data_IF_788705203546
#
_entry.id   IF_788705203546
#
_cell.length_a   1.000
_cell.length_b   1.000
_cell.length_c   1.000
_cell.angle_alpha   90.00
_cell.angle_beta   90.00
_cell.angle_gamma   90.00
#
_symmetry.space_group_name_H-M   'P 1'
#
loop_
_entity.id
_entity.type
_entity.pdbx_description
1 polymer ?
#
# COMPACT_ATOMS: atom_id res chain seq x y z
N UNK A 1 -32.40 -2.42 8.94
CA UNK A 1 -31.12 -2.45 8.31
C UNK A 1 -30.38 -1.30 9.23
N UNK A 2 -28.81 -2.00 9.69
CA UNK A 2 -28.03 -1.23 9.62
C UNK A 2 -27.02 -0.83 8.82
N UNK A 3 -27.14 0.54 8.32
CA UNK A 3 -26.77 1.11 7.03
C UNK A 3 -25.00 1.46 7.79
N UNK A 4 -23.92 0.78 7.55
CA UNK A 4 -22.77 0.75 8.54
C UNK A 4 -21.99 2.44 7.48
N UNK A 5 -22.40 3.29 7.74
CA UNK A 5 -21.47 4.32 7.87
C UNK A 5 -20.77 5.38 8.20
N UNK A 6 -19.62 6.21 7.88
CA UNK A 6 -18.24 6.37 7.73
C UNK A 6 -18.74 8.41 8.25
N UNK A 7 -18.21 9.40 9.58
CA UNK A 7 -17.88 10.43 8.81
C UNK A 7 -16.23 10.43 8.60
N UNK A 8 -16.28 11.79 8.20
CA UNK A 8 -14.93 12.13 7.60
C UNK A 8 -14.06 11.95 8.49
N UNK A 9 -14.03 12.19 10.04
CA UNK A 9 -13.40 12.32 11.17
C UNK A 9 -12.87 10.93 11.09
N UNK A 10 -13.96 9.84 11.44
CA UNK A 10 -14.02 8.91 11.78
C UNK A 10 -13.04 8.02 11.05
N UNK A 11 -12.96 7.97 9.10
CA UNK A 11 -12.15 7.87 8.38
C UNK A 11 -10.77 8.21 8.63
N UNK A 12 -10.63 9.26 8.86
CA UNK A 12 -9.61 9.97 9.33
C UNK A 12 -8.15 9.13 10.55
N UNK A 13 -8.88 9.09 11.43
CA UNK A 13 -8.38 8.23 12.74
C UNK A 13 -8.52 6.98 12.21
N UNK A 14 -9.42 6.29 11.62
CA UNK A 14 -9.18 4.77 11.45
C UNK A 14 -8.02 4.50 10.23
N UNK A 15 -7.45 5.45 9.17
CA UNK A 15 -6.06 5.04 8.61
C UNK A 15 -5.17 6.35 9.17
N UNK A 16 -5.04 7.14 9.87
CA UNK A 16 -4.03 7.64 10.30
C UNK A 16 -3.43 8.94 9.19
N UNK A 17 -4.61 9.57 8.52
CA UNK A 17 -4.56 10.60 7.64
C UNK A 17 -5.30 11.99 8.30
N UNK A 18 -5.15 12.48 7.02
CA UNK A 18 -5.90 13.94 7.77
C UNK A 18 -7.23 14.20 6.62
N UNK A 19 -8.28 14.83 7.22
CA UNK A 19 -9.54 15.32 6.87
C UNK A 19 -9.14 15.81 4.82
N UNK A 20 -7.70 16.60 5.16
CA UNK A 20 -7.91 17.20 3.69
C UNK A 20 -7.31 16.06 2.87
N UNK A 21 -6.59 15.12 2.75
CA UNK A 21 -6.03 14.28 2.44
C UNK A 21 -7.40 13.24 1.91
N UNK A 22 -8.56 12.63 2.34
CA UNK A 22 -9.77 11.84 2.37
C UNK A 22 -10.44 13.66 1.03
N UNK A 23 -10.63 14.65 1.54
CA UNK A 23 -11.54 15.67 0.33
C UNK A 23 -10.67 14.98 -0.64
N UNK A 24 -8.99 15.00 -0.97
CA UNK A 24 -8.25 15.42 -2.17
C UNK A 24 -8.55 14.07 -2.96
N UNK A 25 -9.30 12.74 -2.43
CA UNK A 25 -9.51 11.81 -2.93
C UNK A 25 -10.70 11.72 -3.75
N UNK A 26 -11.30 12.47 -2.76
CA UNK A 26 -12.85 13.20 -3.05
C UNK A 26 -13.08 13.77 -4.31
N UNK A 27 -12.21 14.43 -4.36
CA UNK A 27 -11.84 15.59 -5.42
C UNK A 27 -11.75 14.84 -6.79
N UNK A 28 -10.81 14.25 -6.66
CA UNK A 28 -10.14 12.92 -7.58
C UNK A 28 -11.14 12.25 -8.35
N UNK A 29 -12.05 11.97 -7.29
CA UNK A 29 -12.93 11.15 -8.06
C UNK A 29 -12.93 9.61 -7.40
N UNK A 30 -12.36 9.79 -6.56
CA UNK A 30 -11.92 8.09 -6.36
C UNK A 30 -12.44 7.88 -4.63
N UNK A 31 -13.52 8.68 -4.23
CA UNK A 31 -14.17 8.76 -3.26
C UNK A 31 -15.49 9.16 -3.54
N UNK A 32 -16.63 9.19 -3.35
CA UNK A 32 -17.72 9.48 -3.77
C UNK A 32 -18.98 9.05 -2.55
N UNK A 33 -19.18 10.44 -0.99
CA UNK A 33 -19.42 10.47 -0.25
C UNK A 33 -20.87 10.77 -0.46
N UNK A 34 -22.33 10.40 0.13
CA UNK A 34 -23.45 11.03 0.60
C UNK A 34 -23.14 12.06 1.12
N UNK A 35 -24.01 13.44 0.69
CA UNK A 35 -24.07 14.48 1.31
C UNK A 35 -25.42 14.85 2.08
N UNK A 36 -25.61 14.78 3.42
CA UNK A 36 -26.50 15.20 4.10
C UNK A 36 -25.84 16.46 4.43
N UNK A 37 -26.89 17.37 3.84
CA UNK A 37 -26.56 18.71 4.25
C UNK A 37 -25.27 19.62 3.78
N UNK A 38 -24.61 19.66 4.30
CA UNK A 38 -23.10 20.11 4.29
C UNK A 38 -22.11 18.54 4.72
N UNK A 39 -22.65 17.53 5.48
CA UNK A 39 -22.28 16.78 6.16
C UNK A 39 -22.01 15.91 4.82
N UNK A 40 -20.69 15.17 4.89
CA UNK A 40 -20.24 14.02 3.87
C UNK A 40 -20.24 12.92 4.81
N UNK A 41 -21.59 12.03 4.31
CA UNK A 41 -21.33 10.42 4.89
C UNK A 41 -21.03 9.68 4.11
N UNK A 42 -19.88 8.86 4.06
CA UNK A 42 -18.73 7.81 3.88
C UNK A 42 -20.00 6.02 4.12
N UNK A 43 -19.55 5.22 3.15
CA UNK A 43 -19.90 3.85 3.22
C UNK A 43 -19.17 3.47 3.19
N UNK A 44 -18.97 1.69 3.52
CA UNK A 44 -18.57 0.88 3.62
C UNK A 44 -17.43 0.79 2.06
N UNK A 45 -18.07 0.87 0.73
CA UNK A 45 -17.51 1.40 -0.08
C UNK A 45 -16.50 2.19 -0.43
N UNK A 46 -17.21 3.35 0.31
CA UNK A 46 -15.83 4.16 0.77
C UNK A 46 -14.83 3.62 1.14
N UNK A 47 -14.97 3.13 2.33
CA UNK A 47 -13.70 2.46 3.02
C UNK A 47 -12.56 1.76 2.56
N UNK A 48 -13.59 0.70 1.82
CA UNK A 48 -12.46 -0.27 1.26
C UNK A 48 -12.00 0.31 -0.03
N UNK A 49 -12.89 1.49 -0.45
CA UNK A 49 -11.46 2.13 -1.97
C UNK A 49 -10.68 2.96 -0.92
N UNK A 50 -10.62 3.69 -0.08
CA UNK A 50 -9.52 4.27 0.97
C UNK A 50 -8.36 3.44 1.19
N UNK A 51 -8.84 2.01 1.73
CA UNK A 51 -7.62 1.18 2.01
C UNK A 51 -6.68 0.63 0.33
N UNK A 52 -7.87 0.47 -0.56
CA UNK A 52 -6.70 0.56 -1.67
C UNK A 52 -6.03 1.48 -2.53
N UNK A 53 -6.46 2.57 -2.48
CA UNK A 53 -5.89 4.14 -2.54
C UNK A 53 -4.25 4.11 -1.81
N UNK A 54 -4.79 3.90 -0.59
CA UNK A 54 -3.56 3.88 0.20
C UNK A 54 -2.56 2.63 0.20
N UNK A 55 -2.71 1.70 0.31
CA UNK A 55 -1.96 0.91 0.00
C UNK A 55 -1.80 0.83 -1.86
N UNK A 56 -2.01 1.51 -3.09
CA UNK A 56 -1.58 1.83 -3.86
C UNK A 56 -0.38 3.02 -4.32
N UNK A 57 -1.00 3.76 -3.54
CA UNK A 57 0.35 4.93 -2.79
C UNK A 57 1.44 4.42 -2.42
N UNK A 58 1.49 3.94 -1.39
CA UNK A 58 2.42 3.24 -0.80
C UNK A 58 3.40 2.59 -1.48
N UNK A 59 3.22 1.80 -2.11
CA UNK A 59 3.86 1.15 -3.40
C UNK A 59 4.03 2.00 -4.62
N UNK A 60 3.64 3.06 -4.80
CA UNK A 60 4.14 4.04 -5.73
C UNK A 60 3.34 3.87 -6.87
N UNK A 61 2.01 3.75 -6.71
CA UNK A 61 1.49 3.88 -8.00
C UNK A 61 0.27 5.21 -8.21
N UNK A 62 0.46 5.62 -9.26
CA UNK A 62 -0.06 6.64 -9.93
C UNK A 62 -1.72 6.50 -9.51
N UNK A 63 -2.15 7.87 -9.22
CA UNK A 63 -3.81 8.10 -8.94
C UNK A 63 -4.21 7.15 -10.46
N UNK A 64 -3.92 7.06 -11.25
CA UNK A 64 -4.99 7.05 -12.74
C UNK A 64 -4.53 5.53 -12.48
N UNK A 65 -3.75 4.71 -12.14
CA UNK A 65 -3.37 3.29 -11.92
C UNK A 65 -4.35 3.00 -10.58
N UNK A 66 -4.23 3.40 -9.56
CA UNK A 66 -5.25 3.25 -8.83
C UNK A 66 -6.74 3.17 -9.20
N UNK A 67 -7.34 4.50 -9.50
CA UNK A 67 -8.73 4.77 -10.45
C UNK A 67 -9.02 3.55 -10.98
N UNK A 68 -8.24 2.68 -11.90
CA UNK A 68 -7.95 1.30 -12.67
C UNK A 68 -8.48 0.55 -11.74
N UNK A 69 -7.68 0.10 -10.43
CA UNK A 69 -8.00 -0.85 -9.85
C UNK A 69 -9.05 -0.40 -8.82
N UNK A 70 -9.46 0.26 -9.05
CA UNK A 70 -11.02 0.95 -8.04
C UNK A 70 -12.03 0.40 -9.02
N UNK A 71 -12.24 0.75 -10.10
CA UNK A 71 -12.71 0.37 -11.08
C UNK A 71 -13.23 -1.29 -11.40
N UNK A 72 -11.83 -1.88 -11.25
CA UNK A 72 -12.10 -3.32 -11.34
C UNK A 72 -12.89 -4.02 -10.14
N UNK A 73 -12.32 -3.31 -8.91
CA UNK A 73 -13.58 -4.13 -7.92
C UNK A 73 -14.52 -3.66 -7.78
N UNK A 74 -15.21 -2.55 -8.49
CA UNK A 74 -16.75 -1.78 -8.25
C UNK A 74 -17.32 -2.52 -9.83
N UNK A 75 -16.38 -3.79 -10.20
CA UNK A 75 -17.06 -3.83 -11.82
C UNK A 75 -18.43 -4.64 -10.95
N UNK A 76 -19.71 -3.95 -12.04
CA UNK A 76 -21.02 -4.30 -11.54
C UNK A 76 -21.69 -4.01 -12.94
N UNK A 77 -20.99 -5.20 -13.91
CA UNK A 77 -21.97 -5.29 -15.32
C UNK A 77 -21.77 -7.07 -16.06
N UNK A 78 -22.99 -7.33 -16.29
CA UNK A 78 -23.53 -8.18 -17.32
C UNK A 78 -22.87 -9.08 -18.65
N UNK A 79 -21.66 -7.55 -18.86
CA UNK A 79 -21.21 -7.71 -20.15
C UNK A 79 -20.01 -8.46 -20.40
N UNK A 80 -20.44 -9.66 -20.95
CA UNK A 80 -19.16 -11.00 -21.26
C UNK A 80 -17.76 -10.47 -21.54
N UNK A 81 -18.04 -9.41 -22.53
CA UNK A 81 -16.82 -8.75 -22.75
C UNK A 81 -15.95 -7.67 -21.96
N UNK A 82 -16.71 -7.07 -20.97
CA UNK A 82 -15.91 -5.87 -19.86
C UNK A 82 -15.54 -7.07 -18.60
N UNK A 83 -16.13 -7.99 -18.58
CA UNK A 83 -15.62 -8.72 -17.67
C UNK A 83 -14.69 -9.48 -17.96
N UNK A 84 -14.49 -9.70 -19.41
CA UNK A 84 -13.06 -10.41 -20.07
C UNK A 84 -12.25 -9.80 -19.63
N UNK A 85 -12.26 -8.40 -20.37
CA UNK A 85 -11.26 -7.20 -20.25
C UNK A 85 -10.86 -6.81 -18.77
N UNK A 86 -11.77 -6.88 -17.76
CA UNK A 86 -11.63 -6.66 -16.72
C UNK A 86 -10.70 -7.97 -16.21
N UNK A 87 -11.05 -8.85 -16.03
CA UNK A 87 -9.98 -9.58 -15.77
C UNK A 87 -8.71 -10.09 -16.40
N UNK A 88 -8.42 -9.80 -17.75
CA UNK A 88 -7.21 -9.20 -18.31
C UNK A 88 -6.41 -8.51 -17.45
N UNK A 89 -6.98 -7.63 -17.57
CA UNK A 89 -6.23 -6.36 -16.90
C UNK A 89 -5.72 -6.77 -15.56
N UNK A 90 -6.73 -7.47 -14.42
CA UNK A 90 -6.55 -7.90 -12.88
C UNK A 90 -5.19 -9.15 -13.37
N UNK A 91 -5.00 -9.63 -14.36
CA UNK A 91 -3.89 -10.91 -14.32
C UNK A 91 -2.69 -10.13 -14.57
N UNK A 92 -2.86 -9.15 -15.39
CA UNK A 92 -1.31 -8.54 -15.74
C UNK A 92 -0.98 -7.64 -14.24
N UNK A 93 -2.14 -6.68 -13.97
CA UNK A 93 -1.46 -6.26 -12.29
C UNK A 93 -0.51 -7.53 -11.20
N UNK A 94 -1.72 -8.79 -11.14
CA UNK A 94 -1.00 -9.61 -10.68
C UNK A 94 -0.02 -9.86 -10.79
N UNK A 95 0.45 -10.30 -12.16
CA UNK A 95 2.10 -10.84 -12.65
C UNK A 95 2.39 -10.00 -12.15
N UNK A 96 2.45 -8.34 -12.19
CA UNK A 96 3.31 -7.08 -12.02
C UNK A 96 3.52 -7.15 -10.74
N UNK A 97 2.87 -7.39 -10.01
CA UNK A 97 3.00 -7.64 -7.93
C UNK A 97 3.44 -8.42 -8.02
N UNK A 98 3.57 -9.97 -8.36
CA UNK A 98 4.43 -11.05 -7.96
C UNK A 98 5.35 -10.56 -8.72
N UNK A 99 5.92 -10.07 -9.62
CA UNK A 99 7.62 -10.00 -10.10
C UNK A 99 7.94 -9.15 -8.94
N UNK A 100 7.45 -7.89 -7.98
CA UNK A 100 7.61 -7.02 -7.32
C UNK A 100 8.25 -8.29 -6.35
N UNK A 101 7.51 -8.57 -6.23
CA UNK A 101 7.11 -9.69 -4.76
C UNK A 101 8.49 -10.47 -4.89
N UNK A 102 8.90 -10.92 -5.97
CA UNK A 102 9.95 -12.12 -6.05
C UNK A 102 11.30 -10.76 -5.97
N UNK A 103 11.70 -9.48 -6.58
CA UNK A 103 12.56 -8.74 -6.84
C UNK A 103 12.84 -8.24 -5.18
N UNK A 104 11.71 -8.18 -4.32
CA UNK A 104 11.93 -7.91 -2.71
C UNK A 104 12.04 -8.55 -2.26
N UNK A 105 12.16 -10.21 -2.35
CA UNK A 105 12.72 -10.96 -1.73
C UNK A 105 14.43 -11.27 -2.10
N UNK A 106 14.50 -11.43 -3.54
CA UNK A 106 15.91 -11.08 -3.63
C UNK A 106 16.89 -10.34 -2.89
N UNK A 107 16.42 -9.08 -2.81
CA UNK A 107 16.89 -7.65 -2.40
C UNK A 107 17.03 -7.52 -0.99
N UNK A 108 16.16 -8.61 -0.39
CA UNK A 108 16.16 -8.62 1.10
C UNK A 108 17.44 -9.90 1.19
N UNK A 109 17.41 -10.88 0.23
CA UNK A 109 18.70 -11.93 0.66
C UNK A 109 19.69 -11.16 0.22
N UNK A 110 19.82 -10.51 -0.44
CA UNK A 110 21.32 -9.39 -0.54
C UNK A 110 21.40 -8.36 0.64
N UNK A 111 20.50 -7.66 1.39
CA UNK A 111 21.25 -6.71 2.67
C UNK A 111 20.79 -8.05 3.50
N UNK A 112 20.54 -9.43 3.93
CA UNK A 112 21.21 -10.36 5.27
C UNK A 112 22.32 -10.71 4.18
N UNK A 113 22.92 -11.05 3.36
CA UNK A 113 24.45 -11.37 3.19
C UNK A 113 25.35 -10.17 3.15
N UNK A 114 24.83 -9.09 3.19
CA UNK A 114 25.79 -7.66 3.00
C UNK A 114 25.47 -7.41 5.05
N UNK A 115 24.48 -7.43 6.01
CA UNK A 115 24.64 -7.54 6.76
C UNK A 115 25.54 -8.78 7.76
N UNK A 116 25.49 -9.91 7.14
CA UNK A 116 26.14 -11.11 7.59
C UNK A 116 27.79 -10.49 7.54
N UNK A 117 28.32 -10.24 6.28
CA UNK A 117 29.20 -9.73 5.85
C UNK A 117 29.72 -8.48 6.78
N UNK A 118 29.03 -7.59 6.92
CA UNK A 118 29.41 -6.66 7.68
C UNK A 118 29.40 -6.85 9.30
N UNK A 119 28.73 -7.50 9.93
CA UNK A 119 29.38 -8.45 11.02
C UNK A 119 30.19 -9.05 10.92
N UNK A 120 30.56 -10.04 10.44
CA UNK A 120 31.83 -10.81 10.84
C UNK A 120 32.76 -9.92 10.38
N UNK A 121 33.01 -8.31 9.79
CA UNK A 121 34.28 -7.83 10.03
C UNK A 121 34.59 -6.64 10.83
N UNK A 122 32.85 -5.99 11.62
CA UNK A 122 33.30 -5.59 12.83
C UNK A 122 33.59 -6.61 14.17
N UNK A 123 32.91 -8.15 14.07
CA UNK A 123 33.45 -8.63 15.06
C UNK A 123 35.09 -8.80 14.96
N UNK A 124 35.61 -9.17 13.80
CA UNK A 124 37.29 -9.05 13.52
C UNK A 124 37.57 -7.66 13.79
N UNK A 125 37.29 -6.85 13.83
CA UNK A 125 38.17 -5.54 14.28
C UNK A 125 37.91 -4.94 15.82
N UNK A 126 36.68 -5.43 16.33
CA UNK A 126 36.45 -5.54 17.67
C UNK A 126 37.47 -6.53 18.63
N UNK A 127 37.72 -7.73 17.46
CA UNK A 127 39.10 -8.79 18.22
C UNK A 127 39.86 -8.13 18.12
N UNK A 128 40.12 -7.62 17.19
CA UNK A 128 41.91 -6.66 16.94
C UNK A 128 42.08 -5.92 18.10
N UNK A 129 41.14 -5.35 18.59
CA UNK A 129 41.12 -4.01 19.03
C UNK A 129 41.21 -4.11 20.59
N UNK A 130 40.40 -5.37 21.12
CA UNK A 130 40.61 -6.06 22.22
C UNK A 130 42.16 -6.61 22.33
N UNK A 131 42.62 -7.22 21.39
CA UNK A 131 44.15 -7.41 21.43
C UNK A 131 45.26 -6.60 21.31
N UNK A 132 45.01 -4.97 20.94
CA UNK A 132 45.80 -4.40 21.19
C UNK A 132 45.54 -3.40 22.61
N UNK A 133 44.46 -3.72 23.38
CA UNK A 133 44.22 -3.42 24.86
C UNK A 133 44.93 -3.90 25.57
N UNK A 134 45.41 -5.55 25.07
CA UNK A 134 46.33 -5.79 25.95
C UNK A 134 46.28 -6.96 25.90
N UNK A 135 47.56 -6.30 25.39
CA UNK A 135 48.75 -7.02 24.93
C UNK A 135 49.76 -7.89 25.67
N UNK A 136 49.96 -8.86 25.21
CA UNK A 136 50.53 -10.22 26.16
C UNK A 136 52.22 -9.82 26.22
N UNK A 137 52.61 -9.54 27.68
CA UNK A 137 53.44 -9.42 27.98
C UNK A 137 54.39 -10.47 27.73
#
# INVERSE_FOLDING_TARGET
>A
MNIISFSISELSKSFDITPRAIRFYEDQGLLSPVREGTRRVYQEKDRVRLRLILRGKRFGYSLEEIAEIIGLYDVDTNETDQLKKSLEYGEKKLNDIRERINDLKLLEEDFIALGEKISARLMELENLSSEKMHPKT
#
